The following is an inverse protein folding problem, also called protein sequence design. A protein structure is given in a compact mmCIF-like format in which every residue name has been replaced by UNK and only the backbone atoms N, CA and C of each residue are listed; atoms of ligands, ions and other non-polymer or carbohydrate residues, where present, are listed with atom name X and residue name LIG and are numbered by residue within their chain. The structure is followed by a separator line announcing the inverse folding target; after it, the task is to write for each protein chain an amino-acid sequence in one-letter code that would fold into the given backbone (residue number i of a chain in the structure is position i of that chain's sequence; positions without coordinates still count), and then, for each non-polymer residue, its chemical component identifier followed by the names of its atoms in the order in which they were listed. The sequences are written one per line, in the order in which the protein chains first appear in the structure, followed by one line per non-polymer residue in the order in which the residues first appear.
data_IF_736815633044
#
_entry.id   IF_736815633044
#
_cell.length_a   1.000
_cell.length_b   1.000
_cell.length_c   1.000
_cell.angle_alpha   90.00
_cell.angle_beta   90.00
_cell.angle_gamma   90.00
#
_symmetry.space_group_name_H-M   'P 1'
#
loop_
_entity.id
_entity.type
_entity.pdbx_description
1 polymer ?
#
# COMPACT_ATOMS: atom_id res chain seq x y z
N UNK A 1 -3.61 9.85 -19.40
CA UNK A 1 -2.00 9.16 -19.04
C UNK A 1 -2.58 8.02 -18.98
N UNK A 2 -3.11 8.50 -17.49
CA UNK A 2 -3.46 7.52 -15.85
C UNK A 2 -3.81 6.30 -16.48
N UNK A 3 -5.04 6.78 -16.91
CA UNK A 3 -6.16 5.48 -17.37
C UNK A 3 -5.54 3.95 -17.88
N UNK A 4 -4.45 4.10 -18.95
CA UNK A 4 -3.63 2.89 -19.54
C UNK A 4 -2.84 2.46 -18.60
N UNK A 5 -2.02 2.96 -17.73
CA UNK A 5 -1.24 2.65 -16.52
C UNK A 5 -1.83 1.63 -15.56
N UNK A 6 -2.99 2.20 -15.12
CA UNK A 6 -4.23 1.58 -14.22
C UNK A 6 -4.78 0.19 -14.48
N UNK A 7 -5.01 0.71 -16.54
CA UNK A 7 -5.92 -0.68 -16.64
C UNK A 7 -5.13 -1.81 -16.93
N UNK A 8 -3.32 -1.45 -17.26
CA UNK A 8 -2.59 -2.57 -17.13
C UNK A 8 -1.90 -3.24 -16.08
N UNK A 9 -2.05 -2.35 -14.58
CA UNK A 9 -1.82 -2.52 -13.60
C UNK A 9 -3.24 -3.48 -12.51
N UNK A 10 -4.17 -3.41 -13.04
CA UNK A 10 -5.23 -4.16 -12.76
C UNK A 10 -5.59 -5.26 -13.34
N UNK A 11 -4.98 -5.34 -14.62
CA UNK A 11 -4.96 -6.89 -15.47
C UNK A 11 -3.74 -8.01 -14.97
N UNK A 12 -2.80 -7.26 -14.64
CA UNK A 12 -1.94 -8.09 -13.43
C UNK A 12 -2.36 -9.42 -12.21
N UNK A 13 -2.05 -10.09 -11.73
CA UNK A 13 -1.96 -10.95 -10.77
C UNK A 13 -1.98 -9.72 -9.33
N UNK A 14 -2.37 -10.82 -8.25
CA UNK A 14 -2.22 -10.45 -7.00
C UNK A 14 -0.91 -9.93 -6.92
N UNK A 15 0.22 -11.16 -7.14
CA UNK A 15 1.42 -10.74 -6.98
C UNK A 15 2.16 -10.31 -7.81
N UNK A 16 2.06 -9.43 -9.04
CA UNK A 16 2.88 -8.94 -10.07
C UNK A 16 2.24 -7.35 -9.49
N UNK A 17 1.06 -7.41 -8.74
CA UNK A 17 0.80 -5.85 -8.22
C UNK A 17 1.48 -5.71 -6.90
N UNK A 18 1.82 -6.78 -6.45
CA UNK A 18 2.60 -6.72 -5.01
C UNK A 18 3.93 -6.27 -5.42
N UNK A 19 4.64 -7.00 -5.93
CA UNK A 19 6.01 -6.67 -6.48
C UNK A 19 5.67 -5.47 -7.46
N UNK A 20 5.30 -4.76 -8.14
CA UNK A 20 5.31 -3.46 -8.64
C UNK A 20 4.85 -2.45 -7.41
N UNK A 21 4.00 -2.78 -5.88
CA UNK A 21 4.23 -1.40 -5.23
C UNK A 21 5.49 -1.73 -4.51
N UNK A 22 6.30 -2.86 -4.04
CA UNK A 22 7.33 -2.82 -3.33
C UNK A 22 8.18 -2.03 -4.36
N UNK A 23 8.84 -2.54 -5.70
CA UNK A 23 9.17 -1.74 -6.30
C UNK A 23 9.23 -0.24 -6.75
N UNK A 24 7.97 0.25 -6.10
CA UNK A 24 8.20 1.93 -6.72
C UNK A 24 8.09 2.68 -5.24
N UNK A 25 7.89 1.49 -4.17
CA UNK A 25 7.97 2.37 -2.86
C UNK A 25 9.41 2.36 -2.85
N UNK A 26 10.52 1.60 -3.21
CA UNK A 26 11.94 1.79 -3.62
C UNK A 26 12.12 2.34 -3.70
N UNK A 27 12.04 2.25 -5.33
CA UNK A 27 12.34 3.57 -6.28
C UNK A 27 12.26 5.46 -5.90
N UNK A 28 11.24 5.28 -5.22
CA UNK A 28 10.35 6.62 -4.75
C UNK A 28 10.86 7.09 -3.03
N UNK A 29 11.03 5.95 -2.64
CA UNK A 29 11.68 6.12 -1.56
C UNK A 29 10.18 6.40 -0.33
N UNK A 30 9.06 6.36 -0.67
CA UNK A 30 7.86 6.32 -0.32
C UNK A 30 6.36 5.38 -0.91
N UNK A 31 5.66 5.15 0.24
CA UNK A 31 4.29 4.42 0.28
C UNK A 31 3.19 5.91 -0.16
N UNK A 32 2.29 5.80 0.02
CA UNK A 32 1.23 6.42 -0.46
C UNK A 32 0.05 5.83 0.98
N UNK A 33 -0.57 6.72 1.70
CA UNK A 33 -1.70 5.92 2.49
C UNK A 33 -3.13 7.13 2.14
N UNK A 34 -4.00 6.66 2.88
CA UNK A 34 -5.07 7.50 3.03
C UNK A 34 -5.42 8.37 4.32
N UNK A 35 -5.40 9.61 4.50
CA UNK A 35 -5.46 10.43 5.60
C UNK A 35 -6.94 10.91 5.80
N UNK A 36 -7.66 11.33 6.66
CA UNK A 36 -8.39 12.48 7.07
C UNK A 36 -8.22 12.43 8.58
N UNK A 37 -8.69 12.56 9.54
CA UNK A 37 -8.63 12.67 11.25
C UNK A 37 -7.99 11.45 11.95
N UNK A 38 -7.68 10.40 10.99
CA UNK A 38 -6.91 9.20 11.07
C UNK A 38 -6.73 8.84 9.51
N UNK A 39 -5.34 7.57 9.77
CA UNK A 39 -5.49 6.25 8.96
C UNK A 39 -6.55 5.77 7.93
N UNK A 40 -6.83 5.28 6.69
CA UNK A 40 -7.84 4.89 6.20
C UNK A 40 -7.56 3.25 7.04
N UNK A 41 -8.53 2.46 7.35
CA UNK A 41 -8.82 0.83 7.56
C UNK A 41 -9.58 0.56 6.84
N UNK A 42 -9.54 -1.13 6.48
CA UNK A 42 -10.42 -1.56 5.59
C UNK A 42 -10.74 -3.10 6.47
N UNK A 43 -11.75 -3.94 7.03
CA UNK A 43 -12.21 -4.88 7.77
C UNK A 43 -11.67 -6.17 6.53
N UNK A 44 -11.14 -7.05 7.11
CA UNK A 44 -10.63 -8.36 6.46
C UNK A 44 -10.29 -9.53 6.94
N UNK A 45 -10.69 -10.52 6.87
CA UNK A 45 -10.61 -11.82 7.73
C UNK A 45 -9.77 -12.27 8.72
N UNK A 46 -8.40 -11.27 8.45
CA UNK A 46 -7.89 -11.46 10.01
C UNK A 46 -8.14 -10.06 10.38
N UNK A 47 -8.97 -9.14 10.70
CA UNK A 47 -9.48 -8.37 11.16
C UNK A 47 -9.53 -7.03 10.95
N UNK A 48 -8.71 -5.83 10.95
CA UNK A 48 -8.13 -5.01 10.49
C UNK A 48 -7.04 -4.68 9.48
N UNK A 49 -6.50 -4.43 8.26
CA UNK A 49 -5.98 -4.05 7.37
C UNK A 49 -5.83 -2.85 7.06
N UNK A 50 -4.94 -1.82 6.64
CA UNK A 50 -4.40 -0.45 6.56
C UNK A 50 -4.03 -0.37 4.86
N UNK A 51 -4.93 0.28 4.47
CA UNK A 51 -4.46 0.05 2.75
C UNK A 51 -3.07 1.13 2.29
N UNK A 52 -2.60 0.73 1.62
CA UNK A 52 -1.21 1.59 1.11
C UNK A 52 -0.88 1.18 -0.32
N UNK A 53 -0.47 2.64 -1.29
CA UNK A 53 -0.48 2.41 -2.79
C UNK A 53 0.90 3.01 -2.93
N UNK A 54 1.55 3.13 -4.73
CA UNK A 54 2.57 3.31 -4.91
C UNK A 54 2.70 4.29 -5.52
N UNK A 55 1.60 4.92 -5.19
CA UNK A 55 1.62 6.42 -5.68
C UNK A 55 0.03 6.98 -5.45
N UNK A 56 0.39 8.34 -5.42
CA UNK A 56 -0.74 9.36 -4.83
C UNK A 56 -1.91 9.47 -5.63
N UNK A 57 -1.58 9.49 -7.08
CA UNK A 57 -2.83 9.65 -7.58
C UNK A 57 -3.99 8.42 -7.32
N UNK A 58 -2.76 7.31 -7.14
CA UNK A 58 -4.25 6.18 -7.18
C UNK A 58 -4.70 5.83 -5.89
N UNK A 59 -3.69 6.40 -4.71
CA UNK A 59 -4.57 6.47 -3.54
C UNK A 59 -5.86 7.25 -3.52
N UNK A 60 -5.92 9.15 -4.04
CA UNK A 60 -6.63 10.09 -4.29
C UNK A 60 -7.81 9.12 -5.43
N UNK A 61 -7.71 8.15 -5.90
CA UNK A 61 -8.86 7.82 -6.96
C UNK A 61 -9.72 6.56 -5.99
N UNK A 62 -8.93 6.08 -5.07
CA UNK A 62 -9.30 5.52 -3.88
C UNK A 62 -9.97 5.96 -2.79
N UNK A 63 -10.08 7.63 -3.06
CA UNK A 63 -10.96 8.56 -1.85
C UNK A 63 -12.28 8.38 -1.77
N UNK A 64 -12.94 7.39 -2.05
CA UNK A 64 -14.46 7.74 -2.92
C UNK A 64 -15.06 7.23 -1.55
N UNK A 65 -16.60 6.80 -1.44
CA UNK A 65 -17.37 6.14 -0.80
C UNK A 65 -16.78 6.07 0.74
N UNK A 66 -16.30 5.14 1.24
CA UNK A 66 -15.89 5.00 3.02
C UNK A 66 -14.81 5.37 3.31
N UNK A 67 -13.85 6.03 1.93
CA UNK A 67 -12.74 6.50 2.38
C UNK A 67 -12.85 7.86 1.67
N UNK A 68 -14.19 9.10 1.46
CA UNK A 68 -14.59 9.90 1.10
C UNK A 68 -14.44 11.06 1.47
N UNK A 69 -13.42 11.91 1.53
CA UNK A 69 -12.90 12.78 1.99
C UNK A 69 -11.47 13.24 2.75
N UNK A 70 -10.98 11.45 2.32
CA UNK A 70 -9.31 11.08 2.94
C UNK A 70 -8.72 12.25 1.79
N UNK A 71 -7.17 11.80 2.54
CA UNK A 71 -6.83 12.55 0.91
C UNK A 71 -4.94 11.91 1.09
N UNK A 72 -4.75 11.90 0.18
CA UNK A 72 -3.39 11.19 0.35
C UNK A 72 -2.17 11.56 1.10
N UNK A 73 -1.83 10.92 1.38
CA UNK A 73 -0.53 11.57 2.60
C UNK A 73 0.48 10.34 1.95
N UNK A 74 1.88 10.91 1.74
CA UNK A 74 2.96 10.08 1.78
C UNK A 74 3.98 9.74 2.83
N UNK A 75 4.26 8.62 3.13
CA UNK A 75 4.72 7.79 3.75
C UNK A 75 6.68 7.73 3.18
N UNK A 76 7.46 8.44 4.13
CA UNK A 76 8.85 8.05 3.66
C UNK A 76 8.72 6.11 3.84
N UNK A 77 10.05 6.00 3.01
CA UNK A 77 10.31 4.57 3.46
C UNK A 77 10.79 3.99 4.84
N UNK A 78 11.64 4.93 4.80
CA UNK A 78 12.41 4.58 6.45
C UNK A 78 11.20 4.41 7.55
N UNK A 79 10.36 6.08 7.41
CA UNK A 79 9.13 5.52 8.12
C UNK A 79 8.13 4.02 8.33
N UNK A 80 8.20 4.17 6.74
CA UNK A 80 7.70 2.58 6.44
C UNK A 80 7.56 1.69 7.45
N UNK A 81 9.39 1.44 6.98
CA UNK A 81 9.78 0.32 7.83
C UNK A 81 10.34 -0.14 8.64
N UNK A 82 10.21 1.27 9.56
CA UNK A 82 11.19 1.71 10.71
C UNK A 82 10.17 1.41 11.93
N UNK A 83 8.89 2.39 11.41
CA UNK A 83 7.51 2.67 12.29
C UNK A 83 6.40 1.75 11.84
N UNK A 84 5.95 2.40 10.96
CA UNK A 84 4.53 1.65 10.40
C UNK A 84 4.49 -0.33 10.34
N UNK A 85 5.24 -0.91 9.57
CA UNK A 85 5.42 -2.06 9.58
C UNK A 85 5.47 -2.66 11.07
N UNK A 86 6.45 -2.23 11.95
CA UNK A 86 6.15 -2.50 13.32
C UNK A 86 4.90 -2.41 14.24
N UNK A 87 4.49 -0.99 13.92
CA UNK A 87 3.71 -0.32 14.82
C UNK A 87 2.06 -1.54 14.35
N UNK A 88 1.90 -1.70 12.26
CA UNK A 88 0.69 -2.67 12.24
C UNK A 88 0.90 -4.08 13.02
N UNK A 89 2.41 -4.68 13.09
CA UNK A 89 2.37 -5.94 13.37
C UNK A 89 1.72 -5.99 15.09
N UNK A 90 2.72 -5.16 15.61
CA UNK A 90 2.24 -4.92 17.10
C UNK A 90 0.58 -4.74 17.63
N UNK A 91 -0.65 -3.74 16.59
CA UNK A 91 -1.57 -3.73 16.65
C UNK A 91 -2.46 -4.65 16.02
N UNK A 92 -1.67 -5.96 15.73
CA UNK A 92 -2.13 -7.47 14.83
C UNK A 92 -3.27 -7.00 13.30
N UNK A 93 -2.43 -6.07 13.07
CA UNK A 93 -3.37 -5.40 11.68
C UNK A 93 -2.25 -5.68 10.66
N UNK A 94 -3.36 -6.17 9.12
CA UNK A 94 -2.62 -6.27 7.98
C UNK A 94 -2.03 -5.40 7.53
N UNK A 95 -1.44 -5.79 6.16
CA UNK A 95 -0.82 -4.32 5.14
C UNK A 95 -2.09 -4.83 4.02
N UNK A 96 -2.94 -3.49 3.45
CA UNK A 96 -3.32 -4.15 2.64
C UNK A 96 -2.81 -3.25 1.13
N UNK A 97 -2.41 -4.19 0.51
CA UNK A 97 -1.08 -3.69 -0.80
C UNK A 97 -2.36 -3.15 -2.29
N UNK A 98 -2.13 -2.29 -2.22
CA UNK A 98 -2.84 -1.63 -3.44
C UNK A 98 -4.57 -1.84 -3.87
N UNK A 99 -5.44 -1.55 -2.71
CA UNK A 99 -6.58 -2.05 -3.35
C UNK A 99 -7.22 -0.59 -4.06
N UNK A 100 -8.05 -1.16 -4.79
CA UNK A 100 -8.91 -0.08 -5.72
C UNK A 100 -10.15 -0.34 -5.89
N UNK A 101 -11.20 0.35 -6.34
CA UNK A 101 -12.58 0.18 -6.31
C UNK A 101 -12.80 -1.14 -6.75
N UNK A 102 -12.07 -1.92 -7.82
CA UNK A 102 -12.23 -3.26 -8.81
C UNK A 102 -11.75 -4.18 -7.70
N UNK A 103 -10.89 -3.86 -7.19
CA UNK A 103 -9.90 -5.21 -6.58
C UNK A 103 -9.33 -4.82 -5.06
N UNK A 104 -9.60 -5.79 -4.25
CA UNK A 104 -9.56 -5.65 -2.89
C UNK A 104 -7.87 -5.60 -2.44
N UNK A 105 -7.34 -5.49 -3.49
CA UNK A 105 -5.46 -5.59 -2.97
C UNK A 105 -5.30 -6.87 -3.06
N UNK A 106 -3.95 -6.93 -1.92
CA UNK A 106 -2.99 -7.98 -1.97
C UNK A 106 -3.01 -7.70 -0.34
N UNK A 107 -3.44 -8.99 0.52
CA UNK A 107 -3.56 -8.51 2.16
C UNK A 107 -1.91 -9.39 1.88
N UNK A 108 -1.01 -9.02 2.99
CA UNK A 108 0.46 -9.24 3.50
C UNK A 108 0.63 -9.15 4.79
N UNK A 109 1.15 -9.90 5.67
CA UNK A 109 1.73 -9.69 6.63
C UNK A 109 2.69 -8.21 6.63
N UNK A 110 2.76 -7.40 7.77
CA UNK A 110 3.71 -6.29 7.68
C UNK A 110 5.26 -6.90 7.77
N UNK A 111 5.29 -8.13 8.12
CA UNK A 111 6.76 -8.73 8.32
C UNK A 111 6.87 -9.42 7.08
N UNK A 112 6.17 -10.32 6.08
CA UNK A 112 6.42 -10.63 4.69
C UNK A 112 6.70 -9.77 3.89
N UNK A 113 5.87 -8.32 4.13
CA UNK A 113 5.84 -6.68 3.22
C UNK A 113 7.44 -6.46 3.69
N UNK A 114 8.38 -6.50 5.27
CA UNK A 114 9.71 -6.39 5.19
C UNK A 114 10.73 -6.73 4.39
N UNK A 115 10.39 -8.09 4.69
CA UNK A 115 11.06 -8.88 3.91
C UNK A 115 11.30 -8.59 2.68
N UNK A 116 9.66 -8.91 2.12
CA UNK A 116 9.96 -8.06 0.13
C UNK A 116 10.85 -7.07 -0.24
N UNK A 117 10.23 -5.93 0.43
CA UNK A 117 11.60 -4.52 1.02
C UNK A 117 12.83 -4.45 0.75
N UNK A 118 13.33 -5.02 2.13
CA UNK A 118 14.36 -6.22 2.56
C UNK A 118 15.00 -6.44 1.09
N UNK A 119 14.44 -7.16 0.29
CA UNK A 119 14.85 -8.55 -0.60
C UNK A 119 15.12 -7.65 -1.70
N UNK A 120 14.36 -6.04 -2.23
CA UNK A 120 13.93 -5.35 -3.09
C UNK A 120 15.46 -3.98 -2.90
N UNK A 121 15.57 -4.02 -1.98
CA UNK A 121 16.79 -3.02 -1.11
C UNK A 121 18.04 -3.73 -1.97
N UNK A 122 18.35 -4.60 -1.19
CA UNK A 122 19.48 -5.78 -1.61
C UNK A 122 19.71 -5.97 -3.00
N UNK A 123 18.85 -5.97 -3.99
CA UNK A 123 18.69 -5.61 -5.62
C UNK A 123 19.89 -4.71 -6.08
N UNK A 124 19.68 -3.41 -5.47
CA UNK A 124 20.40 -2.58 -5.68
C UNK A 124 21.92 -2.22 -5.17
N UNK A 125 22.57 -2.84 -4.22
CA UNK A 125 23.35 -2.93 -3.05
C UNK A 125 24.76 -3.63 -4.42
#
# INVERSE_FOLDING_TARGET
MHERKLHNLLALGPEERLDYFVRKLVDFEQAWGLYDSGWATSACDAGEAVPFWPEAALAESCATDAWAGFSARPIALDEFRGRWLPGLQADNRACQVFPVPTHPGVLISPDDLAGLIHDELDQYQ
#
